data_IF_958579326822
#
_entry.id   IF_958579326822
#
_cell.length_a   1.000
_cell.length_b   1.000
_cell.length_c   1.000
_cell.angle_alpha   90.00
_cell.angle_beta   90.00
_cell.angle_gamma   90.00
#
_symmetry.space_group_name_H-M   'P 1'
#
loop_
_entity.id
_entity.type
_entity.pdbx_description
1 polymer ?
#
# COMPACT_ATOMS: atom_id res chain seq x y z
N UNK A 1 -6.31 -0.47 26.75
CA UNK A 1 -6.05 0.53 25.66
C UNK A 1 -4.64 0.67 25.42
N UNK A 2 -3.70 1.26 26.02
CA UNK A 2 -2.16 1.05 25.62
C UNK A 2 -1.82 -0.21 25.06
N UNK A 3 -1.85 -1.35 25.72
CA UNK A 3 -1.54 -2.77 25.32
C UNK A 3 -2.32 -3.18 23.79
N UNK A 4 -3.16 -2.76 24.00
CA UNK A 4 -3.88 -3.37 22.25
C UNK A 4 -3.91 -2.25 21.01
N UNK A 5 -3.32 -0.61 21.43
CA UNK A 5 -2.52 0.00 21.06
C UNK A 5 -1.23 -0.36 20.31
N UNK A 6 -0.38 -1.12 20.99
CA UNK A 6 1.09 -1.47 20.60
C UNK A 6 0.73 -2.67 19.93
N UNK A 7 -0.25 -3.79 20.23
CA UNK A 7 -0.14 -4.65 19.77
C UNK A 7 -0.73 -4.51 18.30
N UNK A 8 -1.65 -3.77 18.14
CA UNK A 8 -2.10 -3.36 16.05
C UNK A 8 -1.35 -2.74 15.56
N UNK A 9 -0.32 -1.67 16.46
CA UNK A 9 0.82 -1.24 15.94
C UNK A 9 1.93 -2.26 15.26
N UNK A 10 2.12 -3.15 16.05
CA UNK A 10 3.38 -3.81 16.03
C UNK A 10 2.87 -5.12 14.92
N UNK A 11 1.42 -5.83 14.77
CA UNK A 11 1.04 -5.95 13.69
C UNK A 11 0.92 -5.44 12.00
N UNK A 12 0.65 -4.38 12.24
CA UNK A 12 0.84 -3.37 10.94
C UNK A 12 1.59 -2.90 10.60
N UNK A 13 3.08 -3.05 11.48
CA UNK A 13 4.00 -2.72 11.19
C UNK A 13 5.34 -4.37 10.60
N UNK A 14 4.65 -5.46 10.82
CA UNK A 14 5.12 -6.29 10.05
C UNK A 14 4.51 -6.87 9.30
N UNK A 15 3.94 -6.47 8.41
CA UNK A 15 2.69 -6.67 7.80
C UNK A 15 2.96 -5.77 6.52
N UNK A 16 3.21 -4.28 6.81
CA UNK A 16 3.97 -3.55 5.75
C UNK A 16 5.64 -3.69 5.97
N UNK A 17 5.94 -4.33 6.77
CA UNK A 17 7.44 -4.23 6.53
C UNK A 17 7.96 -5.67 5.24
N UNK A 18 6.82 -6.59 5.76
CA UNK A 18 7.01 -7.60 4.95
C UNK A 18 6.52 -7.55 3.35
N UNK A 19 5.64 -6.80 3.20
CA UNK A 19 5.41 -6.24 2.12
C UNK A 19 6.22 -5.30 1.48
N UNK A 20 6.63 -4.78 1.89
CA UNK A 20 7.74 -3.91 1.23
C UNK A 20 9.26 -4.67 0.98
N UNK A 21 9.53 -5.72 1.93
CA UNK A 21 10.85 -6.26 1.79
C UNK A 21 11.06 -7.00 0.07
N UNK A 22 9.90 -7.59 -0.30
CA UNK A 22 10.24 -8.14 -1.69
C UNK A 22 11.78 -7.11 -2.97
N UNK A 23 11.08 -5.62 -2.77
CA UNK A 23 11.57 -4.59 -3.78
C UNK A 23 13.38 -4.74 -3.61
N UNK A 24 13.86 -4.63 -2.97
CA UNK A 24 15.71 -5.16 -3.31
C UNK A 24 15.77 -7.06 -3.04
N UNK A 25 14.99 -7.48 -3.08
CA UNK A 25 15.27 -9.02 -3.50
C UNK A 25 14.68 -9.08 -4.84
N UNK A 26 13.61 -8.41 -5.45
CA UNK A 26 13.33 -9.27 -6.72
C UNK A 26 14.41 -9.24 -7.86
N UNK A 27 15.08 -8.20 -7.94
CA UNK A 27 16.37 -8.45 -9.22
C UNK A 27 16.69 -9.72 -8.74
N UNK A 28 17.31 -10.75 -7.74
CA UNK A 28 17.82 -11.86 -7.15
C UNK A 28 17.10 -12.41 -7.46
N UNK A 29 15.79 -12.52 -7.11
CA UNK A 29 14.61 -13.59 -7.68
C UNK A 29 14.33 -13.87 -8.95
N UNK A 30 14.29 -12.57 -9.84
CA UNK A 30 14.02 -12.83 -11.73
C UNK A 30 15.20 -13.18 -11.96
N UNK A 31 16.46 -13.15 -11.59
CA UNK A 31 17.88 -14.13 -11.76
C UNK A 31 17.84 -15.05 -11.72
N UNK A 32 17.57 -15.57 -10.09
CA UNK A 32 17.70 -17.30 -9.54
C UNK A 32 16.63 -17.96 -10.35
N UNK A 33 15.19 -17.74 -10.52
CA UNK A 33 14.36 -18.60 -10.99
C UNK A 33 13.90 -17.88 -12.83
N UNK A 34 14.73 -17.37 -13.41
CA UNK A 34 14.91 -16.83 -14.83
C UNK A 34 13.13 -16.13 -14.77
N UNK A 35 12.72 -15.33 -14.05
CA UNK A 35 11.74 -14.58 -14.41
C UNK A 35 11.97 -13.36 -15.49
N UNK A 36 10.91 -13.76 -16.63
CA UNK A 36 10.24 -12.59 -17.60
C UNK A 36 9.68 -11.38 -16.33
N UNK A 37 9.61 -10.20 -16.75
CA UNK A 37 9.17 -9.09 -16.37
C UNK A 37 7.47 -8.95 -15.94
N UNK A 38 6.93 -10.38 -16.79
CA UNK A 38 6.15 -10.11 -16.26
C UNK A 38 5.70 -11.34 -15.25
N UNK A 39 6.50 -12.52 -14.69
CA UNK A 39 6.64 -13.11 -13.52
C UNK A 39 6.87 -12.34 -12.57
N UNK A 40 7.96 -11.07 -12.78
CA UNK A 40 8.53 -10.06 -11.69
C UNK A 40 7.69 -9.73 -11.14
N UNK A 41 6.71 -9.42 -12.16
CA UNK A 41 5.19 -8.64 -11.67
C UNK A 41 3.97 -9.11 -10.52
N UNK A 42 4.04 -10.64 -11.33
CA UNK A 42 3.37 -11.51 -10.41
C UNK A 42 3.82 -11.20 -9.18
N UNK A 43 5.38 -11.60 -8.64
CA UNK A 43 5.33 -11.56 -7.66
C UNK A 43 5.65 -10.72 -6.76
N UNK A 44 5.63 -9.51 -7.25
CA UNK A 44 5.35 -8.15 -6.43
C UNK A 44 3.98 -8.00 -6.86
N UNK A 45 3.25 -8.31 -7.38
CA UNK A 45 1.79 -7.70 -7.09
C UNK A 45 1.09 -9.03 -6.56
N UNK A 46 1.34 -10.32 -5.71
CA UNK A 46 0.76 -11.32 -5.49
C UNK A 46 0.20 -11.02 -3.85
N UNK A 47 0.91 -10.23 -3.07
CA UNK A 47 0.63 -9.64 -2.23
C UNK A 47 -0.66 -8.79 -2.27
N UNK A 48 -0.57 -7.81 -2.64
CA UNK A 48 -1.80 -6.84 -3.27
C UNK A 48 -2.92 -7.41 -3.51
N UNK A 49 -2.65 -8.50 -4.58
CA UNK A 49 -3.94 -9.44 -4.94
C UNK A 49 -4.48 -10.12 -4.08
N UNK A 50 -3.55 -10.36 -3.06
CA UNK A 50 -4.21 -11.59 -1.80
C UNK A 50 -4.88 -10.02 -1.07
N UNK A 51 -4.50 -9.29 -0.54
CA UNK A 51 -4.99 -7.75 0.23
C UNK A 51 -6.18 -7.91 -0.28
N UNK A 52 -5.85 -7.45 -1.66
CA UNK A 52 -7.55 -7.04 -2.72
C UNK A 52 -8.73 -7.90 -2.19
N UNK A 53 -8.13 -9.31 -2.51
CA UNK A 53 -9.22 -10.40 -2.26
C UNK A 53 -9.49 -10.53 -1.27
N UNK A 54 -8.89 -10.54 -0.18
CA UNK A 54 -9.18 -10.41 1.33
C UNK A 54 -9.72 -9.86 2.43
N UNK A 55 -10.04 -8.22 1.74
CA UNK A 55 -10.80 -7.17 2.57
C UNK A 55 -11.88 -7.83 2.35
N UNK A 56 -13.25 -7.58 1.38
CA UNK A 56 -13.94 -8.21 1.70
C UNK A 56 -14.53 -9.28 2.76
N UNK A 57 -13.97 -10.32 2.16
CA UNK A 57 -14.28 -11.30 3.67
C UNK A 57 -13.01 -11.69 4.54
N UNK A 58 -12.33 -10.40 4.79
CA UNK A 58 -12.03 -10.13 6.41
C UNK A 58 -12.58 -9.47 6.77
N UNK A 59 -13.32 -8.35 6.37
CA UNK A 59 -13.89 -7.07 6.90
C UNK A 59 -15.57 -8.08 7.55
N UNK A 60 -15.91 -8.69 6.35
CA UNK A 60 -17.21 -9.72 6.61
C UNK A 60 -17.22 -10.61 7.38
N UNK A 61 -15.44 -11.08 8.29
CA UNK A 61 -15.47 -12.13 8.99
C UNK A 61 -15.27 -11.22 10.51
N UNK A 62 -14.74 -10.10 10.51
CA UNK A 62 -14.87 -8.96 11.79
C UNK A 62 -16.04 -8.54 12.13
N UNK A 63 -16.58 -9.32 11.56
CA UNK A 63 -18.61 -8.76 11.67
C UNK A 63 -18.81 -10.10 12.39
N UNK A 64 -19.01 -11.42 11.57
CA UNK A 64 -19.32 -12.44 12.29
C UNK A 64 -18.78 -13.40 12.98
N UNK A 65 -17.34 -13.49 13.19
CA UNK A 65 -16.74 -14.10 14.01
C UNK A 65 -15.83 -13.01 15.47
N UNK A 66 -16.20 -11.98 14.75
CA UNK A 66 -15.70 -11.01 16.12
C UNK A 66 -13.86 -10.62 15.63
N UNK A 67 -13.56 -9.07 16.05
CA UNK A 67 -12.13 -8.45 15.17
C UNK A 67 -10.84 -9.55 15.75
N UNK A 68 -10.82 -10.01 16.82
CA UNK A 68 -10.11 -10.79 17.64
C UNK A 68 -9.30 -12.07 16.71
N UNK A 69 -11.00 -12.95 16.65
CA UNK A 69 -10.47 -14.00 15.99
C UNK A 69 -10.24 -13.47 14.56
N UNK A 70 -10.85 -12.42 13.66
CA UNK A 70 -9.78 -11.77 12.62
C UNK A 70 -8.30 -11.85 12.27
N UNK A 71 -8.11 -11.16 13.42
CA UNK A 71 -6.55 -10.46 13.68
C UNK A 71 -6.29 -11.68 13.77
N UNK A 72 -6.24 -12.69 14.92
CA UNK A 72 -5.94 -14.02 15.02
C UNK A 72 -5.34 -15.20 13.60
N UNK A 73 -6.50 -15.09 12.80
CA UNK A 73 -6.73 -15.12 11.59
C UNK A 73 -5.52 -14.96 10.68
N UNK A 74 -5.68 -13.46 10.50
CA UNK A 74 -4.55 -12.78 10.18
C UNK A 74 -3.16 -13.30 10.56
N UNK A 75 -2.50 -13.42 12.02
CA UNK A 75 -1.53 -13.55 12.43
C UNK A 75 -1.08 -15.04 12.11
N UNK A 76 -2.04 -16.08 12.07
CA UNK A 76 -1.52 -17.23 11.88
C UNK A 76 -0.98 -17.26 10.05
N UNK A 77 -1.79 -16.56 9.39
CA UNK A 77 -1.54 -16.75 7.93
C UNK A 77 -0.37 -15.74 7.51
N UNK A 78 0.09 -14.87 7.91
CA UNK A 78 1.09 -14.09 8.10
C UNK A 78 2.65 -15.00 9.11
N UNK A 79 2.02 -15.73 9.75
CA UNK A 79 3.53 -16.41 10.15
C UNK A 79 3.72 -17.54 9.28
N UNK A 80 3.13 -18.00 8.99
CA UNK A 80 2.79 -19.47 8.03
C UNK A 80 3.51 -19.18 6.60
N UNK A 81 2.96 -18.28 6.05
CA UNK A 81 3.15 -17.62 5.05
C UNK A 81 4.98 -16.93 4.62
N UNK A 82 5.09 -16.65 5.88
CA UNK A 82 6.49 -15.87 5.89
C UNK A 82 7.84 -16.49 5.78
N UNK A 83 7.30 -18.01 6.97
CA UNK A 83 8.38 -19.14 7.06
C UNK A 83 8.33 -19.92 5.94
N UNK A 84 7.43 -20.06 5.20
CA UNK A 84 6.99 -21.08 4.15
C UNK A 84 7.78 -19.82 2.98
N UNK A 85 7.75 -18.42 2.99
CA UNK A 85 8.50 -17.52 1.97
C UNK A 85 9.98 -17.69 2.25
N UNK A 86 10.65 -18.18 3.40
CA UNK A 86 12.05 -18.18 3.92
C UNK A 86 12.72 -19.34 3.05
N UNK A 87 11.26 -20.53 2.73
CA UNK A 87 12.08 -21.63 2.59
C UNK A 87 11.46 -21.98 1.17
N UNK A 88 11.18 -21.16 0.33
CA UNK A 88 10.56 -21.09 -0.98
C UNK A 88 11.60 -21.49 -2.08
N UNK A 89 11.35 -22.62 -2.67
CA UNK A 89 12.26 -23.47 -3.75
C UNK A 89 11.66 -23.24 -5.10
N UNK A 90 10.74 -22.52 -4.92
CA UNK A 90 9.85 -22.04 -6.71
C UNK A 90 9.47 -21.00 -6.46
N UNK A 91 9.24 -20.25 -7.34
CA UNK A 91 8.19 -19.06 -7.81
C UNK A 91 7.10 -19.13 -7.45
N UNK A 92 6.47 -20.41 -7.72
CA UNK A 92 4.56 -20.56 -7.37
C UNK A 92 4.70 -20.69 -6.13
N UNK A 93 5.83 -21.14 -5.46
CA UNK A 93 5.40 -21.03 -3.79
C UNK A 93 6.10 -19.78 -3.24
N UNK A 94 6.73 -18.75 -3.52
CA UNK A 94 6.85 -17.49 -3.44
C UNK A 94 5.58 -16.45 -3.82
N UNK A 95 5.24 -16.95 -4.90
CA UNK A 95 3.72 -16.66 -5.38
C UNK A 95 2.53 -16.56 -4.04
N UNK A 96 2.34 -17.95 -4.32
CA UNK A 96 1.50 -18.22 -3.36
C UNK A 96 1.51 -18.14 -1.84
N UNK A 97 3.00 -18.10 -1.10
CA UNK A 97 3.14 -17.40 0.12
C UNK A 97 2.55 -15.71 0.52
N UNK A 98 3.29 -15.03 -1.15
CA UNK A 98 3.17 -13.94 -0.62
C UNK A 98 1.63 -13.42 -0.71
N UNK A 99 0.54 -13.95 -1.42
CA UNK A 99 -0.58 -13.82 -1.77
C UNK A 99 -1.21 -14.39 -0.86
N UNK A 100 -0.98 -15.19 0.25
CA UNK A 100 -1.78 -15.76 1.33
C UNK A 100 -1.32 -14.83 2.34
N UNK A 101 -0.30 -14.01 2.49
CA UNK A 101 0.34 -13.08 3.04
C UNK A 101 -0.49 -11.91 3.36
N UNK A 102 -0.87 -11.80 1.81
CA UNK A 102 -1.81 -10.70 1.43
C UNK A 102 -3.10 -10.33 2.32
N UNK A 103 -3.83 -11.41 2.04
CA UNK A 103 -4.82 -12.27 2.41
C UNK A 103 -4.89 -12.32 4.62
N UNK A 104 -3.26 -12.62 4.72
CA UNK A 104 -3.70 -12.43 5.94
C UNK A 104 -3.31 -10.98 6.84
N UNK A 105 -2.83 -10.06 6.17
CA UNK A 105 -3.11 -8.82 5.96
C UNK A 105 -4.01 -8.15 6.01
N UNK A 106 -4.46 -8.19 5.49
CA UNK A 106 -6.45 -7.87 4.97
C UNK A 106 -6.90 -8.03 6.31
N UNK A 107 -6.57 -9.37 6.69
CA UNK A 107 -7.32 -9.81 8.46
C UNK A 107 -7.12 -9.39 9.62
N UNK A 108 -5.53 -9.13 9.35
CA UNK A 108 -4.98 -8.37 10.19
C UNK A 108 -5.26 -6.85 10.88
N UNK A 109 -5.45 -6.28 9.60
CA UNK A 109 -6.15 -4.81 9.57
C UNK A 109 -7.39 -5.22 9.68
N UNK A 110 -8.63 -5.52 9.20
CA UNK A 110 -9.56 -5.31 9.42
C UNK A 110 -9.81 -5.71 11.20
N UNK A 111 -9.84 -6.92 11.48
CA UNK A 111 -9.07 -7.57 12.95
C UNK A 111 -8.83 -6.58 13.74
N UNK A 112 -7.24 -6.53 13.25
CA UNK A 112 -6.71 -5.08 14.73
C UNK A 112 -7.34 -3.65 14.77
N UNK A 113 -7.54 -3.07 13.38
CA UNK A 113 -7.78 -1.73 13.81
C UNK A 113 -9.47 -1.73 13.66
N UNK A 114 -10.60 -2.69 13.73
CA UNK A 114 -11.75 -2.60 13.63
C UNK A 114 -11.91 -3.41 15.86
N UNK A 115 -10.84 -3.78 15.99
CA UNK A 115 -10.76 -3.91 17.84
C UNK A 115 -10.13 -3.07 18.03
N UNK A 116 -9.35 -2.11 17.30
CA UNK A 116 -9.17 -0.96 18.37
C UNK A 116 -10.02 0.17 18.57
N UNK A 117 -10.24 0.30 17.45
CA UNK A 117 -11.24 1.63 17.34
C UNK A 117 -12.78 1.25 18.25
N UNK A 118 -13.17 -0.04 18.59
CA UNK A 118 -14.14 -0.76 18.93
C UNK A 118 -14.08 -0.45 20.65
N UNK A 119 -12.45 -0.03 21.01
CA UNK A 119 -12.61 0.51 22.59
C UNK A 119 -11.89 1.14 22.76
N UNK A 120 -11.91 2.50 21.70
CA UNK A 120 -11.53 4.03 22.17
C UNK A 120 -12.61 5.04 21.76
N UNK A 121 -12.71 5.72 22.85
CA UNK A 121 -13.68 6.67 22.65
C UNK A 121 -13.87 7.64 21.58
N UNK A 122 -15.17 7.93 21.18
CA UNK A 122 -15.26 8.38 19.76
C UNK A 122 -14.20 9.90 19.53
N UNK A 123 -14.05 10.92 20.69
CA UNK A 123 -12.92 11.56 20.47
C UNK A 123 -11.85 11.34 20.15
N UNK A 124 -11.51 10.49 20.55
CA UNK A 124 -9.76 9.85 20.54
C UNK A 124 -9.52 9.06 19.17
N UNK A 125 -10.32 8.65 18.48
CA UNK A 125 -10.49 7.76 17.43
C UNK A 125 -9.84 7.85 16.60
N UNK A 126 -9.70 8.95 15.99
CA UNK A 126 -8.31 9.23 14.62
C UNK A 126 -7.12 9.74 15.34
N UNK A 127 -6.85 9.60 16.71
CA UNK A 127 -5.66 10.03 17.06
C UNK A 127 -4.59 8.61 17.44
N UNK A 128 -6.01 7.83 17.59
CA UNK A 128 -5.70 6.47 17.59
C UNK A 128 -5.23 5.65 16.23
N UNK A 129 -5.96 6.14 15.60
CA UNK A 129 -5.57 5.69 14.02
C UNK A 129 -4.57 5.48 13.33
N UNK A 130 -4.50 7.39 14.04
CA UNK A 130 -2.92 7.72 13.14
C UNK A 130 -1.57 7.10 13.96
N UNK A 131 -2.07 6.90 15.31
CA UNK A 131 -0.72 6.20 16.03
C UNK A 131 -0.41 4.84 15.41
N UNK A 132 -1.31 4.13 15.17
CA UNK A 132 -1.49 2.36 14.32
C UNK A 132 -0.66 2.93 12.86
N UNK A 133 -1.27 3.79 12.05
CA UNK A 133 -0.87 4.33 10.73
C UNK A 133 0.93 4.41 10.76
N UNK A 134 1.05 5.32 11.91
CA UNK A 134 2.44 5.50 11.76
C UNK A 134 3.81 4.71 12.34
N UNK A 135 2.89 3.40 12.30
CA UNK A 135 3.44 2.22 12.58
C UNK A 135 3.60 1.61 11.51
N UNK A 136 2.40 1.45 10.75
CA UNK A 136 2.55 1.12 9.28
C UNK A 136 3.73 1.63 8.38
N UNK A 137 3.72 3.44 8.55
CA UNK A 137 4.90 3.64 7.46
C UNK A 137 6.27 3.06 8.40
N UNK A 138 6.73 3.15 9.34
CA UNK A 138 7.68 2.52 9.77
C UNK A 138 8.00 1.23 9.46
N UNK A 139 7.16 0.33 9.32
CA UNK A 139 7.28 -1.07 8.74
C UNK A 139 7.31 -0.92 7.02
N UNK A 140 7.04 0.06 6.27
CA UNK A 140 7.33 0.32 4.72
C UNK A 140 8.51 1.13 4.90
N UNK A 141 9.42 1.80 5.56
CA UNK A 141 10.93 2.20 5.78
C UNK A 141 11.49 0.94 6.45
N UNK A 142 11.29 -0.12 6.95
CA UNK A 142 12.48 -1.48 7.62
C UNK A 142 11.90 -2.18 6.59
N UNK A 143 11.11 -2.37 5.90
CA UNK A 143 11.08 -3.57 4.40
C UNK A 143 12.09 -3.87 3.38
N UNK A 144 12.43 -2.84 2.87
CA UNK A 144 13.69 -2.33 2.41
C UNK A 144 14.97 -3.15 3.24
N UNK A 145 14.70 -2.43 4.34
CA UNK A 145 16.10 -2.53 5.66
C UNK A 145 16.15 -4.33 5.09
N UNK A 146 15.23 -4.84 6.04
CA UNK A 146 14.99 -6.53 5.86
C UNK A 146 15.38 -7.14 4.40
N UNK A 147 14.78 -7.16 3.56
CA UNK A 147 14.88 -7.46 1.93
C UNK A 147 16.84 -7.38 1.82
N UNK A 148 17.16 -6.26 2.07
CA UNK A 148 18.77 -6.18 2.13
C UNK A 148 19.45 -7.29 3.12
N UNK A 149 19.11 -7.12 4.35
CA UNK A 149 19.48 -7.89 5.45
C UNK A 149 19.30 -9.36 4.45
N UNK A 150 18.20 -10.14 3.97
CA UNK A 150 17.86 -11.26 3.18
C UNK A 150 19.00 -11.43 2.23
N UNK A 151 18.93 -10.62 1.37
CA UNK A 151 19.91 -10.64 0.36
C UNK A 151 22.03 -10.98 0.85
N UNK A 152 22.00 -10.63 1.97
CA UNK A 152 23.25 -10.51 2.66
C UNK A 152 23.30 -11.89 3.45
N UNK A 153 21.89 -12.30 4.10
CA UNK A 153 22.79 -13.16 4.75
C UNK A 153 21.55 -14.93 4.40
N UNK A 154 21.07 -14.55 3.06
CA UNK A 154 19.71 -15.37 3.06
C UNK A 154 18.39 -14.79 3.67
N UNK A 155 17.34 -15.22 2.70
CA UNK A 155 15.81 -15.51 3.31
C UNK A 155 15.47 -16.02 4.32
N UNK A 156 16.03 -16.86 4.96
CA UNK A 156 15.80 -18.04 5.47
C UNK A 156 15.68 -17.57 6.99
N UNK A 157 16.83 -17.25 7.26
CA UNK A 157 16.70 -16.01 9.03
C UNK A 157 15.95 -14.82 9.52
N UNK A 158 16.19 -14.02 8.09
CA UNK A 158 14.96 -12.76 8.31
C UNK A 158 13.67 -12.90 8.38
N UNK A 159 13.46 -13.95 7.22
CA UNK A 159 11.74 -14.09 6.69
C UNK A 159 11.05 -14.89 8.27
N UNK A 160 12.38 -15.83 8.84
CA UNK A 160 11.28 -17.38 9.68
C UNK A 160 11.42 -16.23 11.25
N UNK A 161 12.66 -14.94 11.27
CA UNK A 161 12.34 -14.34 12.80
C UNK A 161 10.47 -13.58 12.25
N UNK A 162 10.51 -12.97 11.26
CA UNK A 162 9.02 -12.26 10.80
C UNK A 162 8.22 -12.96 11.56
N UNK A 163 7.99 -14.24 10.99
CA UNK A 163 7.28 -15.83 10.99
C UNK A 163 7.05 -15.59 12.60
N UNK A 164 7.78 -15.83 12.82
CA UNK A 164 8.06 -16.09 14.58
C UNK A 164 7.51 -14.85 15.61
N UNK A 165 7.96 -13.82 14.96
CA UNK A 165 7.38 -12.27 15.61
C UNK A 165 5.61 -11.99 15.80
N UNK A 166 5.35 -12.71 14.82
CA UNK A 166 3.82 -12.66 14.13
C UNK A 166 3.21 -14.07 14.93
N UNK A 167 4.03 -14.99 14.95
CA UNK A 167 3.15 -15.80 16.14
C UNK A 167 3.18 -15.44 17.41
N UNK A 168 4.29 -14.69 17.86
CA UNK A 168 4.28 -14.08 19.32
C UNK A 168 3.08 -13.38 19.24
N UNK A 169 3.17 -12.44 17.92
CA UNK A 169 1.99 -11.32 18.51
C UNK A 169 0.46 -11.86 18.77
N UNK A 170 0.03 -12.86 17.79
CA UNK A 170 -1.06 -13.75 17.91
C UNK A 170 -1.04 -14.27 19.33
N UNK A 171 -0.09 -15.08 20.08
CA UNK A 171 0.07 -15.27 21.47
C UNK A 171 -0.25 -14.17 22.59
N UNK A 172 0.36 -12.67 22.18
CA UNK A 172 -0.23 -11.52 23.23
C UNK A 172 -1.37 -11.10 22.88
N UNK A 173 -2.09 -11.33 21.80
CA UNK A 173 -3.52 -11.32 20.91
C UNK A 173 -4.13 -12.10 22.17
N UNK A 174 -3.85 -13.39 22.34
CA UNK A 174 -4.95 -14.69 23.07
C UNK A 174 -5.23 -14.36 24.12
N UNK A 175 -4.00 -13.01 25.24
CA UNK A 175 -3.82 -13.24 26.02
C UNK A 175 -4.35 -11.58 26.64
N UNK A 176 -5.23 -10.85 25.58
CA UNK A 176 -5.75 -9.08 25.73
C UNK A 176 -6.99 -9.73 25.51
N UNK A 177 -8.22 -9.13 26.77
CA UNK A 177 -9.73 -9.63 27.01
C UNK A 177 -10.34 -9.19 25.52
N UNK A 178 -11.02 -9.79 24.60
CA UNK A 178 -12.05 -10.00 23.87
C UNK A 178 -12.99 -8.86 23.66
N UNK A 179 -13.07 -7.96 22.64
CA UNK A 179 -14.09 -7.05 22.31
C UNK A 179 -15.37 -7.24 23.09
N UNK A 180 -15.70 -6.57 24.19
CA UNK A 180 -17.32 -6.44 24.38
C UNK A 180 -18.20 -5.51 23.45
N UNK A 181 -18.62 -6.29 22.04
CA UNK A 181 -19.58 -5.47 21.15
C UNK A 181 -20.03 -5.97 20.31
N UNK A 182 -21.47 -6.01 19.65
CA UNK A 182 -22.08 -5.98 19.22
C UNK A 182 -20.97 -6.12 17.62
N UNK A 183 -21.34 -6.83 16.77
CA UNK A 183 -21.28 -7.18 15.23
C UNK A 183 -21.76 -5.85 14.33
N UNK A 184 -21.04 -4.89 13.88
CA UNK A 184 -21.21 -3.85 13.15
C UNK A 184 -22.02 -4.14 11.72
N UNK A 185 -23.06 -3.71 11.59
CA UNK A 185 -23.80 -4.25 10.64
C UNK A 185 -23.46 -3.18 9.11
N UNK A 186 -22.93 -3.84 8.53
CA UNK A 186 -22.93 -2.88 7.28
C UNK A 186 -24.40 -2.76 6.45
N UNK A 187 -24.89 -2.05 6.52
CA UNK A 187 -26.49 -2.16 6.22
C UNK A 187 -26.50 -1.78 4.99
N UNK A 188 -25.60 -1.01 3.86
CA UNK A 188 -25.92 -0.53 2.51
C UNK A 188 -24.93 -1.38 2.17
N UNK A 189 -24.89 -1.77 0.54
CA UNK A 189 -23.55 -2.21 -0.24
C UNK A 189 -22.45 -1.01 -1.13
N UNK A 190 -21.50 -1.50 -1.11
CA UNK A 190 -20.54 -0.66 -1.61
C UNK A 190 -20.75 0.21 -2.80
N UNK A 191 -21.68 -0.26 -3.91
CA UNK A 191 -21.96 -0.23 -4.78
C UNK A 191 -23.17 1.10 -4.77
N UNK A 192 -23.40 1.16 -3.45
CA UNK A 192 -23.99 2.96 -3.85
C UNK A 192 -23.22 3.99 -3.28
N UNK A 193 -21.77 4.02 -2.59
CA UNK A 193 -20.67 4.95 -2.57
C UNK A 193 -20.76 5.36 -3.88
N UNK A 194 -20.32 4.28 -5.57
CA UNK A 194 -20.01 4.82 -5.93
C UNK A 194 -20.70 5.86 -7.16
N UNK A 195 -22.40 6.21 -6.52
CA UNK A 195 -23.26 6.71 -7.04
C UNK A 195 -22.43 8.42 -7.14
N UNK A 196 -22.07 8.71 -5.96
CA UNK A 196 -21.64 9.59 -5.35
C UNK A 196 -20.30 10.14 -6.56
N UNK A 197 -20.17 11.09 -7.18
CA UNK A 197 -19.44 11.81 -7.91
C UNK A 197 -17.86 12.42 -7.29
N UNK A 198 -17.73 12.47 -5.99
CA UNK A 198 -16.24 12.64 -5.11
C UNK A 198 -15.83 11.44 -4.93
N UNK A 199 -16.66 10.50 -4.46
CA UNK A 199 -16.06 9.07 -4.53
C UNK A 199 -15.52 8.48 -5.96
N UNK A 200 -16.36 8.52 -6.30
CA UNK A 200 -15.39 8.43 -8.13
C UNK A 200 -14.33 9.15 -8.42
N UNK A 201 -13.81 10.31 -8.06
CA UNK A 201 -13.01 11.37 -8.32
C UNK A 201 -11.93 10.75 -7.23
N UNK A 202 -12.31 10.65 -5.77
CA UNK A 202 -11.16 10.52 -5.21
C UNK A 202 -10.70 8.50 -5.45
N UNK A 203 -11.66 7.91 -5.80
CA UNK A 203 -11.64 6.41 -6.18
C UNK A 203 -10.25 6.16 -7.13
N UNK A 204 -10.42 7.05 -8.59
CA UNK A 204 -9.72 7.32 -9.62
C UNK A 204 -8.49 8.08 -9.06
N UNK A 205 -8.34 9.18 -8.09
CA UNK A 205 -7.34 9.84 -7.70
C UNK A 205 -6.43 9.26 -6.92
N UNK A 206 -6.78 7.90 -6.43
CA UNK A 206 -6.48 7.10 -5.46
C UNK A 206 -5.71 5.58 -6.31
N UNK A 207 -6.16 5.37 -7.35
CA UNK A 207 -5.79 4.31 -8.14
C UNK A 207 -4.87 4.98 -9.04
N UNK A 208 -4.40 6.00 -10.01
CA UNK A 208 -3.66 7.01 -10.46
C UNK A 208 -2.15 6.69 -9.50
N UNK A 209 -1.48 6.98 -8.93
CA UNK A 209 -0.60 6.96 -7.48
C UNK A 209 -0.52 5.43 -7.78
N UNK A 210 -1.17 4.69 -7.44
CA UNK A 210 -1.08 3.22 -7.12
C UNK A 210 -0.85 2.40 -8.11
N UNK A 211 -1.06 2.67 -9.22
CA UNK A 211 -1.09 1.85 -10.71
C UNK A 211 0.65 2.52 -11.02
N UNK A 212 1.19 4.06 -10.93
CA UNK A 212 2.41 4.25 -10.86
C UNK A 212 3.33 3.44 -9.93
N UNK A 213 2.77 3.25 -8.75
CA UNK A 213 3.84 2.86 -8.01
C UNK A 213 3.51 1.12 -7.91
N UNK A 214 2.72 0.65 -8.46
CA UNK A 214 3.04 -0.98 -8.64
C UNK A 214 3.58 -1.02 -10.00
N UNK A 215 3.96 -0.64 -10.54
CA UNK A 215 4.91 -0.51 -12.27
C UNK A 215 6.19 -0.55 -11.53
N UNK A 216 6.52 1.22 -11.24
CA UNK A 216 7.83 1.47 -10.82
C UNK A 216 8.07 0.18 -9.83
N UNK A 217 7.69 -0.46 -8.93
CA UNK A 217 8.22 -1.06 -7.41
C UNK A 217 8.94 -2.38 -8.45
N UNK A 218 8.33 -2.61 -9.52
CA UNK A 218 8.47 -3.82 -10.37
C UNK A 218 10.28 -3.63 -11.43
N UNK A 219 9.52 -1.75 -11.78
CA UNK A 219 10.93 -2.04 -13.18
C UNK A 219 12.13 -1.20 -12.89
N UNK A 220 11.89 -0.22 -11.65
CA UNK A 220 13.05 0.26 -11.37
C UNK A 220 14.05 -0.41 -10.48
N UNK A 221 13.72 -1.57 -9.73
CA UNK A 221 14.83 -2.37 -8.79
C UNK A 221 15.43 -2.99 -10.24
N UNK A 222 14.96 -3.93 -11.00
CA UNK A 222 14.73 -4.35 -12.34
C UNK A 222 16.18 -3.43 -13.39
N UNK A 223 15.78 -2.47 -13.51
CA UNK A 223 16.38 -1.10 -14.11
C UNK A 223 17.61 -0.69 -13.44
N UNK A 224 17.75 -0.38 -12.07
CA UNK A 224 18.35 -0.15 -11.09
C UNK A 224 20.14 -0.99 -10.99
N UNK A 225 19.35 -2.69 -10.90
CA UNK A 225 20.36 -4.01 -11.29
C UNK A 225 20.74 -4.02 -12.36
N UNK A 226 20.13 -3.66 -13.74
CA UNK A 226 21.01 -3.82 -14.43
C UNK A 226 21.89 -2.48 -15.18
N UNK A 227 21.58 -1.31 -14.40
CA UNK A 227 22.86 -0.59 -14.46
C UNK A 227 24.18 -0.61 -13.08
N UNK A 228 24.18 -1.95 -12.43
CA UNK A 228 24.99 -2.27 -11.55
C UNK A 228 24.61 -1.81 -9.88
N UNK A 229 23.41 -1.59 -9.98
CA UNK A 229 22.97 -1.09 -8.60
C UNK A 229 23.06 -2.57 -7.62
N UNK A 230 23.95 -2.69 -6.49
CA UNK A 230 23.67 -3.77 -5.31
C UNK A 230 22.25 -3.44 -4.81
N UNK A 231 21.70 -4.50 -4.42
CA UNK A 231 20.44 -4.86 -3.60
C UNK A 231 20.60 -4.25 -2.15
N UNK A 232 21.24 -3.94 -1.92
CA UNK A 232 21.66 -3.04 -0.47
C UNK A 232 21.61 -1.33 -0.99
N UNK A 233 22.00 -1.21 -2.01
CA UNK A 233 21.90 0.51 -3.21
C UNK A 233 20.13 0.38 -3.26
N UNK A 234 19.62 -0.53 -3.82
CA UNK A 234 17.93 -0.47 -4.40
C UNK A 234 17.50 -0.14 -2.95
N UNK A 235 17.93 -1.17 -1.96
CA UNK A 235 17.13 -0.92 -1.19
C UNK A 235 17.03 0.78 -0.08
N UNK A 236 18.29 1.44 -0.07
CA UNK A 236 18.51 2.40 0.26
C UNK A 236 17.44 3.74 -0.58
N UNK A 237 17.57 3.43 -1.97
CA UNK A 237 17.01 4.15 -2.34
C UNK A 237 15.78 3.91 -2.54
N UNK A 238 14.86 2.77 -2.24
CA UNK A 238 13.18 3.02 -1.98
C UNK A 238 13.18 2.86 -0.17
N UNK A 239 14.28 2.98 0.78
CA UNK A 239 14.28 3.64 2.26
C UNK A 239 14.37 5.18 2.43
N UNK A 240 14.92 5.83 1.29
CA UNK A 240 14.92 7.61 1.33
C UNK A 240 14.06 7.92 0.39
N UNK A 241 13.18 7.33 -0.46
CA UNK A 241 12.05 7.38 -1.03
C UNK A 241 10.76 7.36 -0.43
N UNK A 242 10.53 6.76 0.51
CA UNK A 242 9.38 6.01 1.42
C UNK A 242 9.24 7.60 2.58
N UNK A 243 10.95 7.62 3.10
CA UNK A 243 11.40 8.57 3.88
C UNK A 243 10.81 9.70 3.80
N UNK A 244 11.29 10.19 2.65
CA UNK A 244 10.76 11.38 2.19
C UNK A 244 9.58 11.84 1.79
N UNK A 245 9.30 10.86 0.98
CA UNK A 245 7.51 10.63 0.82
C UNK A 245 6.73 11.45 2.13
N UNK A 246 7.08 10.36 2.93
CA UNK A 246 6.42 10.36 4.33
C UNK A 246 6.27 11.68 4.96
N UNK A 247 7.24 12.49 4.63
CA UNK A 247 7.74 13.96 5.02
C UNK A 247 6.43 14.70 4.37
N UNK A 248 6.78 14.55 2.95
CA UNK A 248 6.25 15.77 2.13
C UNK A 248 4.81 15.15 1.81
N UNK A 249 4.12 14.02 2.54
CA UNK A 249 2.61 13.92 2.76
C UNK A 249 2.18 14.79 3.77
N UNK A 250 2.94 15.43 5.57
CA UNK A 250 2.49 15.86 6.21
C UNK A 250 2.01 17.83 5.35
N UNK A 251 3.10 17.85 4.39
CA UNK A 251 3.35 19.05 4.07
C UNK A 251 2.00 18.88 3.27
N UNK A 252 1.71 17.87 2.32
CA UNK A 252 0.81 18.13 1.26
C UNK A 252 -0.61 18.41 2.32
N UNK A 253 -0.50 17.44 3.31
CA UNK A 253 -1.41 17.44 4.18
C UNK A 253 -1.85 19.05 4.96
N UNK A 254 -1.17 19.80 4.98
CA UNK A 254 -1.06 20.80 5.94
C UNK A 254 -1.41 22.01 4.81
N UNK A 255 -1.14 21.75 3.31
CA UNK A 255 -1.30 22.48 1.88
C UNK A 255 -2.77 22.27 1.90
N UNK A 256 -3.55 21.04 1.47
CA UNK A 256 -4.15 20.73 1.31
C UNK A 256 -5.66 21.51 2.53
N UNK A 257 -5.32 21.41 3.74
CA UNK A 257 -5.92 21.96 4.45
C UNK A 257 -6.41 23.37 4.47
N UNK A 258 -4.64 24.40 3.93
CA UNK A 258 -4.61 25.93 3.85
C UNK A 258 -5.53 26.32 2.57
N UNK A 259 -5.15 25.32 1.41
CA UNK A 259 -5.20 26.16 0.37
C UNK A 259 -6.53 25.28 -0.58
N UNK A 260 -6.58 24.19 -0.09
CA UNK A 260 -7.76 23.18 -1.04
C UNK A 260 -6.88 22.11 -1.36
N UNK A 261 -8.04 21.16 -1.61
CA UNK A 261 -7.31 20.01 -2.66
C UNK A 261 -6.91 20.12 -3.81
N UNK A 262 -6.94 20.84 -4.79
CA UNK A 262 -6.68 21.52 -5.98
C UNK A 262 -5.70 21.47 -6.12
N UNK A 263 -4.98 22.35 -5.46
CA UNK A 263 -3.21 23.15 -5.85
C UNK A 263 -2.41 21.38 -5.44
N UNK A 264 -2.36 20.60 -4.31
CA UNK A 264 -1.86 19.51 -4.08
C UNK A 264 -1.85 18.43 -5.09
N UNK A 265 -2.93 18.18 -5.60
CA UNK A 265 -3.50 17.03 -6.76
C UNK A 265 -2.83 17.24 -8.06
N UNK A 266 -2.61 18.90 -8.50
CA UNK A 266 -2.10 19.30 -9.95
C UNK A 266 -0.96 19.29 -9.76
N UNK A 267 0.21 19.83 -8.59
CA UNK A 267 1.45 19.83 -8.03
C UNK A 267 1.43 18.28 -8.28
N UNK A 268 1.59 17.40 -7.57
CA UNK A 268 1.39 15.74 -7.65
C UNK A 268 1.54 15.09 -8.55
N UNK A 269 0.26 15.38 -9.56
CA UNK A 269 0.08 14.86 -10.63
C UNK A 269 0.92 14.83 -12.11
N UNK A 270 1.31 16.41 -11.74
CA UNK A 270 2.42 17.68 -12.84
C UNK A 270 3.62 16.62 -12.50
N UNK A 271 4.18 16.18 -11.35
CA UNK A 271 5.40 16.45 -10.75
C UNK A 271 5.29 14.27 -11.59
N UNK A 272 4.20 13.83 -11.38
CA UNK A 272 4.32 12.88 -11.94
C UNK A 272 4.58 12.43 -12.87
N UNK A 273 3.92 12.73 -13.67
CA UNK A 273 3.61 13.22 -15.30
C UNK A 273 5.38 13.56 -15.75
N UNK A 274 6.06 14.32 -15.49
CA UNK A 274 7.30 14.62 -15.26
C UNK A 274 8.49 13.89 -15.16
N UNK A 275 7.93 12.93 -13.94
CA UNK A 275 8.67 11.79 -13.58
C UNK A 275 8.83 10.81 -14.34
N UNK A 276 7.64 10.14 -14.87
CA UNK A 276 7.52 8.86 -16.39
C UNK A 276 7.80 9.19 -17.35
N UNK A 277 7.86 10.65 -18.03
CA UNK A 277 8.67 10.99 -19.38
C UNK A 277 10.39 10.93 -18.97
N UNK A 278 10.94 10.75 -17.77
CA UNK A 278 12.03 11.09 -17.86
C UNK A 278 12.96 9.50 -16.77
N UNK A 279 11.96 8.80 -16.15
CA UNK A 279 12.44 7.90 -15.80
C UNK A 279 13.20 6.74 -16.64
N UNK A 280 13.17 6.32 -17.74
CA UNK A 280 13.79 5.94 -18.91
C UNK A 280 15.12 6.15 -19.25
N UNK A 281 15.21 7.61 -18.94
CA UNK A 281 16.35 8.25 -19.85
C UNK A 281 17.79 7.90 -19.13
N UNK A 282 17.79 8.00 -17.82
CA UNK A 282 18.99 7.38 -17.05
C UNK A 282 19.73 6.46 -17.27
N UNK A 283 21.40 6.86 -17.81
CA UNK A 283 21.87 5.51 -17.98
C UNK A 283 23.15 5.48 -17.22
N UNK A 284 22.84 6.18 -15.70
CA UNK A 284 23.97 6.18 -14.38
C UNK A 284 22.96 5.09 -13.22
N UNK A 285 23.07 4.07 -12.68
CA UNK A 285 22.31 3.69 -11.59
C UNK A 285 21.56 5.04 -10.40
N UNK A 286 23.22 6.26 -10.57
CA UNK A 286 22.92 7.07 -9.09
C UNK A 286 21.65 7.74 -9.66
N UNK A 287 21.73 8.42 -11.09
CA UNK A 287 20.66 9.41 -11.68
C UNK A 287 19.55 8.76 -11.71
N UNK A 288 19.26 7.67 -12.10
CA UNK A 288 18.08 6.70 -11.80
C UNK A 288 17.49 7.04 -10.62
N UNK A 289 18.12 6.28 -9.73
CA UNK A 289 17.73 6.31 -8.33
C UNK A 289 17.44 7.80 -7.69
N UNK A 290 18.11 8.93 -8.02
CA UNK A 290 17.93 10.57 -7.59
C UNK A 290 16.65 10.32 -8.38
N UNK A 291 16.30 9.89 -9.71
CA UNK A 291 14.69 10.37 -10.77
C UNK A 291 13.42 9.50 -9.58
N UNK A 292 13.86 8.05 -9.35
CA UNK A 292 13.45 7.28 -8.96
C UNK A 292 12.43 8.11 -7.08
N UNK A 293 13.95 8.47 -6.31
CA UNK A 293 12.81 9.17 -5.23
C UNK A 293 12.24 10.40 -5.65
N UNK A 294 12.45 11.25 -5.92
CA UNK A 294 11.94 12.11 -7.14
C UNK A 294 10.12 11.75 -7.01
N UNK A 295 10.55 11.02 -8.04
CA UNK A 295 8.94 10.43 -8.89
C UNK A 295 8.07 9.86 -7.51
N UNK A 296 8.77 8.70 -6.74
CA UNK A 296 7.92 8.64 -5.18
C UNK A 296 7.46 9.28 -4.34
N UNK A 297 7.91 10.20 -4.81
CA UNK A 297 7.60 11.92 -3.15
C UNK A 297 6.51 12.42 -4.43
N UNK A 298 6.88 12.65 -5.71
CA UNK A 298 5.80 13.64 -6.23
C UNK A 298 4.39 12.68 -6.71
N UNK A 299 4.23 11.90 -6.74
CA UNK A 299 2.96 10.70 -6.78
C UNK A 299 2.55 10.67 -5.43
N UNK A 300 3.40 10.56 -4.19
CA UNK A 300 2.98 10.66 -2.76
C UNK A 300 2.06 11.40 -2.78
N UNK A 301 2.29 12.82 -3.23
CA UNK A 301 2.10 14.28 -3.01
C UNK A 301 0.45 14.32 -3.11
N UNK A 302 -0.29 13.33 -3.82
CA UNK A 302 -1.32 12.82 -4.57
C UNK A 302 -2.46 12.27 -3.63
N UNK A 303 -1.74 11.46 -2.60
CA UNK A 303 -2.71 10.50 -2.17
C UNK A 303 -3.27 10.78 -0.70
N UNK A 304 -2.65 11.97 0.02
CA UNK A 304 -3.51 12.86 1.55
C UNK A 304 -4.60 13.37 0.48
N UNK A 305 -4.53 14.50 0.07
CA UNK A 305 -5.77 15.05 -0.86
C UNK A 305 -7.23 13.68 -1.37
N UNK A 306 -6.60 13.06 -1.96
CA UNK A 306 -7.16 12.24 -2.92
C UNK A 306 -7.65 11.08 -1.85
N UNK A 307 -7.14 10.93 -0.64
CA UNK A 307 -8.22 9.66 0.32
C UNK A 307 -8.78 10.75 1.16
N UNK A 308 -8.52 11.59 1.34
CA UNK A 308 -9.75 12.70 1.64
C UNK A 308 -11.19 13.00 0.67
N UNK A 309 -10.73 13.32 -0.36
CA UNK A 309 -11.90 13.21 -0.85
C UNK A 309 -12.56 12.08 -1.23
N UNK A 310 -12.09 11.33 -1.35
CA UNK A 310 -13.07 9.81 -1.28
C UNK A 310 -13.34 9.44 0.35
N UNK A 311 -12.81 9.91 1.44
CA UNK A 311 -13.96 9.71 2.71
C UNK A 311 -14.92 10.36 2.93
N UNK A 312 -14.16 12.19 2.28
CA UNK A 312 -16.04 12.77 2.54
C UNK A 312 -16.83 12.51 1.57
N UNK A 313 -16.59 12.20 0.25
CA UNK A 313 -17.86 11.35 -0.36
C UNK A 313 -18.63 10.30 0.14
N UNK A 314 -17.50 9.09 0.49
CA UNK A 314 -18.19 8.27 1.81
C UNK A 314 -19.22 8.73 2.61
N UNK A 315 -18.72 9.45 3.26
CA UNK A 315 -19.48 10.52 4.99
C UNK A 315 -20.56 11.25 4.15
N UNK A 316 -20.54 11.87 3.02
CA UNK A 316 -21.84 12.61 2.34
C UNK A 316 -22.76 12.06 1.08
N UNK A 317 -22.22 10.85 1.46
CA UNK A 317 -23.31 9.27 1.13
C UNK A 317 -23.81 8.68 2.28
N UNK A 318 -23.81 9.14 3.63
CA UNK A 318 -24.59 8.63 4.63
C UNK A 318 -24.00 7.49 4.81
N UNK A 319 -22.58 7.20 4.53
CA UNK A 319 -21.91 5.94 4.58
C UNK A 319 -21.08 5.66 6.00
N UNK A 320 -20.71 4.63 6.54
CA UNK A 320 -19.86 4.79 7.33
C UNK A 320 -18.39 4.55 7.25
N UNK A 321 -17.31 5.28 7.79
CA UNK A 321 -15.98 5.59 8.14
C UNK A 321 -15.38 4.78 7.53
N UNK A 322 -15.38 3.34 7.74
CA UNK A 322 -14.58 1.94 8.30
C UNK A 322 -15.25 1.34 6.14
N UNK A 323 -16.15 1.72 5.88
CA UNK A 323 -16.60 1.65 4.56
C UNK A 323 -15.34 2.20 3.71
N UNK A 324 -15.04 3.63 3.75
CA UNK A 324 -14.27 4.50 2.84
C UNK A 324 -12.76 3.63 3.12
N UNK A 325 -12.39 3.25 4.16
CA UNK A 325 -11.07 2.55 4.33
C UNK A 325 -11.12 1.16 3.14
N UNK A 326 -12.11 1.01 3.38
CA UNK A 326 -12.46 -0.56 2.95
C UNK A 326 -12.23 -0.32 1.01
N UNK A 327 -13.01 1.30 0.87
CA UNK A 327 -12.76 1.20 -0.99
C UNK A 327 -11.16 2.02 -0.85
N UNK A 328 -10.79 2.93 -0.44
CA UNK A 328 -9.29 3.15 -0.46
C UNK A 328 -8.78 1.96 -1.05
N UNK A 329 -8.55 0.94 0.08
CA UNK A 329 -7.67 -0.59 -0.27
C UNK A 329 -8.19 -1.07 -1.04
N UNK A 330 -9.08 -0.94 -1.36
CA UNK A 330 -9.49 -2.34 -2.71
C UNK A 330 -8.84 -1.12 -3.83
N UNK A 331 -9.18 0.03 -4.08
CA UNK A 331 -9.39 1.36 -5.08
C UNK A 331 -7.04 0.76 -5.05
N UNK A 332 -6.31 1.22 -4.04
CA UNK A 332 -4.56 1.42 -4.16
C UNK A 332 -4.41 -0.26 -4.63
N UNK A 333 -4.77 -1.34 -3.57
CA UNK A 333 -4.56 -2.00 -3.80
C UNK A 333 -4.47 -3.02 -5.47
N UNK A 334 -5.82 -3.05 -5.85
CA UNK A 334 -6.35 -3.03 -7.37
C UNK A 334 -5.35 -2.24 -8.49
N UNK A 335 -5.26 -1.16 -7.79
CA UNK A 335 -4.17 -0.24 -8.63
C UNK A 335 -2.69 -0.72 -8.61
N UNK A 336 -2.63 -1.02 -7.26
CA UNK A 336 -1.02 -1.57 -7.51
C UNK A 336 -0.97 -3.03 -7.98
N UNK A 337 -1.75 -4.14 -8.07
CA UNK A 337 -1.71 -4.93 -8.98
C UNK A 337 -1.57 -5.09 -10.24
N UNK A 338 -2.43 -4.00 -11.20
CA UNK A 338 -2.41 -4.01 -12.35
C UNK A 338 -1.05 -3.35 -12.48
N UNK A 339 -0.77 -1.89 -11.82
CA UNK A 339 0.68 -1.65 -12.25
C UNK A 339 1.71 -2.51 -12.23
N UNK A 340 1.73 -3.42 -11.34
CA UNK A 340 2.66 -4.39 -11.16
C UNK A 340 2.79 -5.35 -12.23
N UNK A 341 1.53 -6.21 -12.59
CA UNK A 341 1.70 -7.18 -13.35
C UNK A 341 1.38 -6.73 -14.63
N UNK A 342 0.54 -5.87 -14.77
CA UNK A 342 0.25 -5.54 -16.64
C UNK A 342 1.06 -4.27 -16.78
N UNK A 343 1.89 -3.49 -16.40
CA UNK A 343 2.94 -2.72 -16.55
C UNK A 343 4.50 -3.75 -16.73
N UNK A 344 4.91 -4.72 -16.17
CA UNK A 344 5.79 -5.14 -16.47
C UNK A 344 5.71 -6.46 -17.27
N UNK A 345 4.26 -6.88 -17.37
CA UNK A 345 3.68 -7.90 -18.64
C UNK A 345 4.33 -6.97 -20.13
N UNK A 346 3.78 -5.42 -20.50
CA UNK A 346 3.78 -4.42 -21.49
C UNK A 346 5.43 -4.68 -21.11
N UNK A 347 6.09 -4.15 -20.55
CA UNK A 347 7.70 -3.83 -20.58
C UNK A 347 8.41 -4.84 -21.15
N UNK A 348 7.67 -6.14 -20.99
CA UNK A 348 8.32 -7.82 -21.55
C UNK A 348 7.82 -7.68 -22.55
N UNK A 349 7.05 -7.45 -23.67
CA UNK A 349 6.61 -7.63 -24.80
C UNK A 349 7.09 -6.41 -25.50
N UNK A 350 7.46 -5.32 -24.93
CA UNK A 350 7.39 -3.95 -25.67
C UNK A 350 8.63 -3.38 -25.21
N UNK A 351 8.72 -2.53 -24.61
CA UNK A 351 10.27 -1.62 -23.81
C UNK A 351 9.60 -1.02 -22.43
N UNK A 352 10.48 -0.80 -21.39
CA UNK A 352 10.22 -0.42 -20.29
C UNK A 352 9.46 1.15 -20.95
N UNK A 353 10.39 1.92 -21.61
CA UNK A 353 9.05 3.25 -21.85
C UNK A 353 7.43 3.63 -21.75
N UNK A 354 7.22 1.85 -22.54
CA UNK A 354 5.70 2.02 -22.95
C UNK A 354 4.96 1.98 -21.90
N UNK A 355 4.76 1.35 -20.38
CA UNK A 355 4.18 1.26 -19.82
C UNK A 355 3.91 2.90 -18.53
N UNK A 356 5.41 3.02 -18.93
CA UNK A 356 5.57 4.89 -18.21
C UNK A 356 5.25 5.65 -19.06
N UNK A 357 5.15 5.44 -20.61
CA UNK A 357 4.62 6.60 -21.34
C UNK A 357 2.58 6.98 -21.27
N UNK A 358 1.74 5.18 -21.05
CA UNK A 358 0.91 5.23 -20.95
C UNK A 358 0.17 5.84 -19.47
N UNK A 359 0.95 5.23 -18.72
CA UNK A 359 0.60 6.39 -17.14
C UNK A 359 0.77 7.64 -17.50
N UNK A 360 1.48 7.66 -17.82
CA UNK A 360 1.92 9.87 -18.61
C UNK A 360 0.85 9.96 -19.26
N UNK A 361 0.26 9.46 -20.35
CA UNK A 361 -0.68 9.99 -20.82
C UNK A 361 -2.07 9.72 -20.12
N UNK A 362 -2.04 8.76 -18.98
CA UNK A 362 -3.46 8.78 -17.78
C UNK A 362 -3.24 10.42 -17.06
N UNK A 363 -2.08 10.39 -16.35
CA UNK A 363 -1.49 11.63 -15.46
C UNK A 363 -1.75 13.05 -16.21
N UNK A 364 -1.47 12.98 -17.73
CA UNK A 364 -2.18 14.43 -18.54
C UNK A 364 -3.71 13.96 -18.84
N UNK A 365 -4.18 13.04 -18.98
CA UNK A 365 -5.62 13.17 -19.10
C UNK A 365 -6.26 13.53 -18.28
N UNK A 366 -5.67 13.09 -16.66
CA UNK A 366 -6.25 13.59 -15.44
C UNK A 366 -6.36 14.90 -15.29
N UNK A 367 -4.80 15.50 -15.72
CA UNK A 367 -4.64 16.63 -15.42
C UNK A 367 -5.35 18.20 -16.18
N UNK A 368 -5.73 17.41 -17.88
CA UNK A 368 -6.45 18.41 -18.76
C UNK A 368 -8.39 18.45 -18.07
N UNK A 369 -8.94 17.41 -17.08
CA UNK A 369 -10.07 17.38 -16.98
C UNK A 369 -10.21 17.72 -15.53
N UNK A 370 -8.89 18.12 -14.46
CA UNK A 370 -8.81 18.89 -13.32
C UNK A 370 -8.47 20.56 -13.41
N UNK A 371 -8.44 20.79 -14.82
CA UNK A 371 -8.72 22.15 -15.31
C UNK A 371 -10.02 22.93 -15.57
N UNK A 372 -11.02 22.10 -15.58
CA UNK A 372 -12.15 22.54 -15.77
C UNK A 372 -13.00 23.16 -13.68
N UNK A 373 -14.27 23.56 -13.65
CA UNK A 373 -14.81 23.69 -12.75
C UNK A 373 -15.12 22.23 -12.50
N UNK A 374 -14.14 21.72 -11.29
CA UNK A 374 -14.61 20.67 -10.58
C UNK A 374 -15.05 20.67 -9.47
N UNK A 375 -16.54 20.92 -9.09
CA UNK A 375 -17.23 20.92 -7.89
C UNK A 375 -17.17 19.93 -6.81
N UNK A 376 -16.39 19.12 -7.33
CA UNK A 376 -16.30 17.50 -6.49
C UNK A 376 -15.06 18.01 -5.44
N UNK A 377 -14.02 19.48 -6.12
CA UNK A 377 -13.23 19.30 -5.43
C UNK A 377 -13.20 20.74 -4.65
N UNK A 378 -13.94 21.27 -4.51
CA UNK A 378 -14.48 22.64 -3.97
C UNK A 378 -14.73 22.10 -2.04
N UNK A 379 -14.32 22.66 -0.61
CA UNK A 379 -14.70 22.66 0.32
C UNK A 379 -15.76 22.35 0.71
N UNK A 380 -16.30 21.43 1.32
CA UNK A 380 -17.33 20.81 2.23
C UNK A 380 -18.08 22.07 3.26
N UNK A 381 -18.81 23.33 2.79
CA UNK A 381 -19.42 24.07 3.49
C UNK A 381 -19.84 23.60 4.56
N UNK A 382 -19.33 23.88 5.84
CA UNK A 382 -19.68 23.36 7.05
C UNK A 382 -21.48 23.93 6.92
N UNK A 383 -22.69 23.66 7.22
CA UNK A 383 -23.45 23.77 7.60
C UNK A 383 -23.61 24.86 8.70
N UNK A 384 -23.65 26.19 8.77
CA UNK A 384 -23.51 27.62 10.17
C UNK A 384 -24.80 26.56 10.81
#
# INVERSE_FOLDING_TARGET
>A
MRRLLLLVGAVVLVDTMFFSAITPLLPEYAERFDLSKAGAGVLSGSYAAGAVLGTLPAGWLAVRAGSRRTLLLGLALMAVSSVAFAFAGSVVVLDATRFVDGIGGACAWAGGMGWLVSVTPAAQRGATIWKAMSAALAGVLLGPVLGAVAQGVGPKVPFSVVGLFAALLALVALRLPAPAGAPMVVERPYATAFRDARVRLGAWLVMVPALVFGTVEVLAPLALDGLGASGLAIGAVFLVAAGIEGVAQVFAGRATDRRGRGAPIRLGLGGTLAFLLVVTVPDAAWLLAAVVVAGCVLSGIVNTPAMTLLSDGVEGAGLEYGLGFAIVNLVWGGGQVIGAVAGAALAGVTSDAVPYLLLAAVCAGTLVRLRGPAPALAPVREPV
#
